data_IF_902141703358
#
_entry.id   IF_902141703358
#
_cell.length_a   1.000
_cell.length_b   1.000
_cell.length_c   1.000
_cell.angle_alpha   90.00
_cell.angle_beta   90.00
_cell.angle_gamma   90.00
#
_symmetry.space_group_name_H-M   'P 1'
#
loop_
_entity.id
_entity.type
_entity.pdbx_description
1 polymer ?
#
# COMPACT_ATOMS: atom_id res chain seq x y z
N UNK A 1 8.06 -45.34 5.72
CA UNK A 1 8.30 -44.25 4.83
C UNK A 1 9.09 -43.92 4.20
N UNK A 2 10.25 -45.51 4.12
CA UNK A 2 11.47 -45.42 3.03
C UNK A 2 11.21 -46.21 1.62
N UNK A 3 9.46 -47.00 1.76
CA UNK A 3 9.09 -47.68 0.53
C UNK A 3 7.96 -46.88 -0.49
N UNK A 4 7.04 -46.24 0.36
CA UNK A 4 6.64 -45.16 -0.42
C UNK A 4 7.14 -44.53 -1.14
N UNK A 5 8.07 -43.39 -0.46
CA UNK A 5 8.88 -42.87 -1.26
C UNK A 5 9.37 -43.00 -2.51
N UNK A 6 9.61 -44.33 -2.40
CA UNK A 6 10.17 -45.63 -3.63
C UNK A 6 9.59 -45.69 -5.00
N UNK A 7 8.53 -45.75 -4.62
CA UNK A 7 7.17 -45.97 -5.72
C UNK A 7 6.67 -44.76 -6.04
N UNK A 8 6.65 -43.92 -5.34
CA UNK A 8 6.46 -42.66 -5.52
C UNK A 8 7.13 -41.88 -6.81
N UNK A 9 8.65 -41.92 -6.30
CA UNK A 9 9.90 -41.26 -7.41
C UNK A 9 10.19 -42.27 -8.73
N UNK A 10 9.55 -43.68 -8.88
CA UNK A 10 9.71 -44.53 -9.97
C UNK A 10 8.64 -44.32 -10.94
N UNK A 11 6.93 -43.51 -10.03
CA UNK A 11 6.17 -43.00 -10.74
C UNK A 11 6.15 -41.57 -11.56
N UNK A 12 6.82 -41.05 -10.70
CA UNK A 12 7.49 -39.33 -11.22
C UNK A 12 8.39 -39.44 -12.03
N UNK A 13 9.51 -40.62 -12.21
CA UNK A 13 10.81 -40.40 -12.91
C UNK A 13 9.96 -41.26 -14.48
N UNK A 14 8.57 -42.15 -13.96
CA UNK A 14 7.99 -42.55 -15.46
C UNK A 14 7.10 -41.57 -16.33
N UNK A 15 6.77 -40.71 -15.48
CA UNK A 15 5.92 -39.28 -16.27
C UNK A 15 7.07 -38.24 -16.89
N UNK A 16 7.88 -38.13 -16.15
CA UNK A 16 8.88 -37.34 -16.58
C UNK A 16 9.48 -38.04 -18.02
N UNK A 17 9.97 -38.87 -18.08
CA UNK A 17 10.55 -39.96 -19.09
C UNK A 17 9.24 -40.24 -20.60
N UNK A 18 7.82 -40.28 -19.70
CA UNK A 18 7.10 -39.87 -21.54
C UNK A 18 6.86 -38.22 -21.46
N UNK A 19 7.07 -37.54 -20.85
CA UNK A 19 7.07 -36.11 -21.68
C UNK A 19 8.67 -35.82 -22.16
N UNK A 20 9.39 -36.24 -21.65
CA UNK A 20 10.87 -36.33 -22.66
C UNK A 20 10.39 -37.18 -23.95
N UNK A 21 9.87 -37.76 -24.18
CA UNK A 21 9.09 -38.79 -25.19
C UNK A 21 8.85 -38.26 -26.14
N UNK A 22 7.29 -37.73 -25.49
CA UNK A 22 6.93 -36.25 -26.32
C UNK A 22 7.46 -35.69 -26.76
N UNK A 23 8.22 -34.48 -26.21
CA UNK A 23 9.05 -33.37 -26.19
C UNK A 23 10.22 -34.16 -27.19
N UNK A 24 10.70 -34.93 -27.41
CA UNK A 24 11.44 -35.86 -28.70
C UNK A 24 10.89 -36.28 -29.70
N UNK A 25 9.78 -36.15 -29.88
CA UNK A 25 8.95 -37.03 -31.10
C UNK A 25 8.30 -35.57 -31.57
N UNK A 26 8.08 -34.14 -30.82
CA UNK A 26 7.60 -33.25 -31.43
C UNK A 26 8.75 -32.62 -31.79
N UNK A 27 10.22 -32.40 -31.17
CA UNK A 27 11.33 -32.46 -31.61
C UNK A 27 11.71 -32.53 -33.08
N UNK A 28 11.66 -34.01 -32.72
CA UNK A 28 11.78 -35.00 -33.71
C UNK A 28 11.01 -34.97 -35.84
N UNK A 29 9.66 -34.69 -35.02
CA UNK A 29 8.67 -34.09 -36.45
C UNK A 29 8.97 -32.89 -36.49
N UNK A 30 9.94 -31.62 -35.85
CA UNK A 30 9.74 -30.67 -36.27
C UNK A 30 11.37 -30.22 -36.77
N UNK A 31 12.26 -31.12 -36.90
CA UNK A 31 13.87 -31.18 -36.99
C UNK A 31 14.03 -31.49 -38.18
N UNK A 32 13.16 -32.40 -38.65
CA UNK A 32 13.68 -33.07 -39.86
C UNK A 32 13.78 -31.57 -40.94
N UNK A 33 14.33 -30.95 -40.97
CA UNK A 33 14.31 -29.85 -42.01
C UNK A 33 14.77 -28.80 -41.22
N UNK A 34 16.77 -28.69 -40.81
CA UNK A 34 17.54 -28.05 -41.01
C UNK A 34 18.49 -29.08 -39.77
N UNK A 35 19.37 -29.78 -40.04
CA UNK A 35 20.71 -29.61 -39.70
C UNK A 35 21.44 -30.63 -40.16
N UNK A 36 22.56 -30.57 -40.95
CA UNK A 36 23.71 -30.82 -40.80
C UNK A 36 24.22 -31.67 -42.30
N UNK A 37 25.67 -30.94 -42.77
CA UNK A 37 27.04 -30.94 -43.24
C UNK A 37 27.78 -32.60 -42.41
N UNK A 38 27.83 -33.17 -42.89
CA UNK A 38 29.35 -33.70 -43.02
C UNK A 38 29.45 -35.23 -43.44
N UNK A 39 30.39 -35.08 -44.95
CA UNK A 39 31.85 -35.92 -44.94
C UNK A 39 31.43 -37.91 -44.71
N UNK A 40 31.70 -38.35 -45.97
CA UNK A 40 32.18 -39.21 -46.48
C UNK A 40 32.62 -39.39 -47.85
N UNK A 41 33.81 -39.16 -48.17
CA UNK A 41 35.02 -39.63 -47.99
C UNK A 41 34.79 -41.01 -48.78
N UNK A 42 35.59 -41.13 -50.25
CA UNK A 42 36.08 -42.40 -50.52
C UNK A 42 35.34 -43.07 -51.72
N UNK A 43 35.89 -42.65 -52.81
CA UNK A 43 36.99 -43.06 -54.09
C UNK A 43 36.29 -44.43 -54.50
N UNK A 44 36.30 -44.66 -56.82
CA UNK A 44 37.40 -44.47 -57.24
C UNK A 44 36.21 -44.23 -58.81
N UNK A 45 36.80 -43.42 -59.35
CA UNK A 45 37.45 -43.63 -60.46
C UNK A 45 37.01 -44.35 -61.84
N UNK A 46 36.93 -44.07 -62.90
CA UNK A 46 37.80 -44.53 -64.21
C UNK A 46 37.04 -43.25 -65.38
N UNK A 47 37.90 -42.89 -66.30
CA UNK A 47 37.96 -42.78 -67.93
C UNK A 47 36.91 -42.00 -67.80
N UNK A 48 37.59 -40.46 -68.45
CA UNK A 48 38.21 -40.02 -69.64
C UNK A 48 37.13 -40.46 -71.18
N UNK A 49 37.12 -39.03 -71.97
CA UNK A 49 38.28 -37.98 -72.69
C UNK A 49 37.29 -37.30 -73.52
N UNK A 50 38.26 -36.19 -73.67
CA UNK A 50 38.02 -35.31 -74.46
C UNK A 50 37.14 -34.46 -75.22
N UNK A 51 36.81 -33.14 -75.21
CA UNK A 51 35.94 -32.62 -76.20
C UNK A 51 36.70 -30.74 -75.88
N UNK A 52 37.64 -30.23 -76.72
CA UNK A 52 38.22 -29.23 -76.80
C UNK A 52 37.45 -28.48 -77.68
N UNK A 53 36.58 -27.45 -76.68
CA UNK A 53 36.13 -26.60 -76.81
C UNK A 53 37.21 -24.99 -77.06
N UNK A 54 37.91 -24.60 -77.25
CA UNK A 54 38.94 -23.60 -77.39
C UNK A 54 38.27 -22.35 -77.43
N UNK A 55 37.95 -21.33 -76.75
CA UNK A 55 38.33 -19.69 -76.59
C UNK A 55 37.95 -19.17 -78.12
N UNK A 56 36.83 -17.92 -77.41
CA UNK A 56 36.14 -17.27 -78.05
C UNK A 56 36.28 -15.46 -76.51
N UNK A 57 37.97 -15.59 -75.93
CA UNK A 57 37.91 -14.33 -75.37
C UNK A 57 38.58 -13.86 -76.27
N UNK A 58 39.64 -13.34 -77.15
CA UNK A 58 40.20 -12.89 -77.76
C UNK A 58 40.13 -11.50 -77.50
N UNK A 59 41.78 -10.64 -76.49
CA UNK A 59 42.17 -9.76 -76.70
C UNK A 59 42.36 -9.56 -75.35
N UNK A 60 43.88 -8.57 -74.62
CA UNK A 60 44.16 -8.97 -73.10
C UNK A 60 43.21 -8.16 -72.29
N UNK A 61 42.31 -7.52 -73.12
CA UNK A 61 41.26 -6.63 -72.41
C UNK A 61 40.16 -7.43 -71.60
N UNK A 62 39.74 -8.62 -72.01
CA UNK A 62 38.91 -9.31 -71.53
C UNK A 62 39.18 -10.38 -69.91
N UNK A 63 40.63 -10.09 -69.76
CA UNK A 63 41.24 -11.04 -68.34
C UNK A 63 40.95 -10.20 -67.71
N UNK A 64 41.02 -9.04 -67.56
CA UNK A 64 40.90 -8.05 -66.40
C UNK A 64 39.58 -7.39 -65.98
N UNK A 65 38.53 -7.82 -67.20
CA UNK A 65 37.06 -7.45 -67.28
C UNK A 65 36.57 -8.38 -66.10
N UNK A 66 36.72 -9.88 -65.60
CA UNK A 66 36.35 -10.97 -64.96
C UNK A 66 36.62 -10.65 -63.71
N UNK A 67 38.12 -9.70 -63.40
CA UNK A 67 38.61 -10.35 -62.02
C UNK A 67 37.68 -9.03 -61.16
N UNK A 68 37.38 -8.31 -61.44
CA UNK A 68 36.49 -7.50 -60.49
C UNK A 68 35.07 -8.19 -59.95
N UNK A 69 33.99 -8.76 -61.09
CA UNK A 69 33.06 -9.50 -61.05
C UNK A 69 33.86 -10.72 -59.76
N UNK A 70 34.54 -11.48 -60.30
CA UNK A 70 35.11 -12.39 -59.01
C UNK A 70 35.72 -12.22 -57.57
N UNK A 71 36.17 -11.00 -57.59
CA UNK A 71 36.38 -10.01 -56.26
C UNK A 71 35.27 -9.42 -55.69
N UNK A 72 34.17 -9.11 -56.62
CA UNK A 72 32.73 -8.59 -55.91
C UNK A 72 31.97 -9.95 -55.52
N UNK A 73 32.21 -10.82 -55.92
CA UNK A 73 31.24 -12.34 -55.77
C UNK A 73 31.83 -13.28 -54.20
N UNK A 74 33.46 -13.10 -54.54
CA UNK A 74 34.01 -13.54 -53.32
C UNK A 74 33.98 -12.72 -52.08
N UNK A 75 33.40 -11.25 -52.02
CA UNK A 75 33.24 -10.51 -50.85
C UNK A 75 32.00 -10.99 -50.52
N UNK A 76 30.76 -11.07 -51.43
CA UNK A 76 29.38 -11.67 -51.56
C UNK A 76 29.62 -12.80 -50.50
N UNK A 77 30.60 -13.63 -50.33
CA UNK A 77 30.37 -14.84 -50.07
C UNK A 77 31.00 -14.81 -48.71
N UNK A 78 32.26 -13.77 -48.76
CA UNK A 78 32.61 -13.79 -47.33
C UNK A 78 31.87 -13.24 -46.38
N UNK A 79 31.27 -11.87 -46.84
CA UNK A 79 30.44 -10.95 -46.09
C UNK A 79 28.80 -11.73 -45.71
N UNK A 80 28.42 -12.86 -46.72
CA UNK A 80 27.21 -13.40 -46.88
C UNK A 80 25.96 -12.40 -47.17
N UNK A 81 26.25 -10.92 -48.32
CA UNK A 81 25.73 -10.57 -48.54
C UNK A 81 24.56 -10.51 -49.66
N UNK A 82 23.35 -10.83 -49.51
CA UNK A 82 22.87 -11.07 -51.02
C UNK A 82 22.69 -9.84 -51.89
N UNK A 83 23.16 -8.60 -51.16
CA UNK A 83 22.99 -7.68 -52.25
C UNK A 83 24.04 -7.26 -52.83
N UNK A 84 25.74 -7.80 -52.34
CA UNK A 84 26.55 -7.86 -53.06
C UNK A 84 26.16 -8.96 -54.18
N UNK A 85 25.62 -9.91 -53.48
CA UNK A 85 25.94 -11.28 -54.52
C UNK A 85 24.63 -10.86 -55.71
N UNK A 86 23.43 -10.43 -55.72
CA UNK A 86 22.52 -9.53 -56.55
C UNK A 86 23.58 -8.07 -57.33
N UNK A 87 24.33 -7.57 -56.76
CA UNK A 87 25.09 -6.86 -57.81
C UNK A 87 25.98 -7.56 -58.55
N UNK A 88 27.14 -8.46 -58.16
CA UNK A 88 27.67 -9.32 -58.79
C UNK A 88 27.21 -10.00 -59.94
N UNK A 89 25.96 -10.41 -59.79
CA UNK A 89 25.17 -10.96 -61.05
C UNK A 89 24.70 -10.01 -62.38
N UNK A 90 24.81 -8.56 -61.57
CA UNK A 90 24.20 -7.47 -62.82
C UNK A 90 25.53 -7.20 -63.69
N UNK A 91 26.38 -6.85 -62.56
CA UNK A 91 27.88 -6.46 -63.48
C UNK A 91 28.25 -7.67 -64.42
N UNK A 92 28.18 -9.09 -64.08
CA UNK A 92 28.40 -10.09 -65.00
C UNK A 92 27.21 -9.88 -66.18
N UNK A 93 25.95 -9.38 -66.03
CA UNK A 93 25.11 -9.12 -67.49
C UNK A 93 25.84 -8.42 -68.18
N UNK A 94 25.30 -6.83 -67.03
CA UNK A 94 26.12 -5.83 -68.14
C UNK A 94 27.56 -6.49 -68.68
N UNK A 95 28.62 -6.80 -68.76
CA UNK A 95 29.54 -7.12 -69.11
C UNK A 95 29.81 -7.90 -70.19
N UNK A 96 28.44 -9.09 -70.15
CA UNK A 96 27.88 -9.85 -70.89
C UNK A 96 27.41 -9.51 -72.48
N UNK A 97 26.38 -8.89 -72.17
CA UNK A 97 26.30 -7.83 -73.13
C UNK A 97 26.25 -6.62 -73.72
N UNK A 98 27.41 -5.94 -73.23
CA UNK A 98 28.11 -4.50 -73.90
C UNK A 98 28.74 -4.68 -75.13
N UNK A 99 29.05 -5.85 -75.59
CA UNK A 99 29.84 -6.13 -76.75
C UNK A 99 29.06 -5.55 -78.48
N UNK A 100 27.50 -5.42 -78.29
CA UNK A 100 26.94 -5.16 -79.49
C UNK A 100 26.65 -3.45 -79.77
N UNK A 101 26.76 -2.86 -78.56
CA UNK A 101 26.27 -1.37 -79.15
C UNK A 101 27.43 -0.30 -78.78
N UNK A 102 28.62 -0.65 -78.43
CA UNK A 102 30.20 0.36 -78.37
C UNK A 102 30.08 0.88 -77.39
N UNK A 103 29.10 0.98 -76.62
CA UNK A 103 29.49 1.75 -74.79
C UNK A 103 30.60 0.71 -74.03
N UNK A 104 30.89 1.90 -73.10
CA UNK A 104 32.06 1.48 -72.23
C UNK A 104 31.60 0.66 -70.91
N UNK A 105 31.34 -0.86 -70.84
CA UNK A 105 31.01 -2.00 -69.65
C UNK A 105 31.39 -1.29 -68.18
N UNK A 106 32.58 -1.05 -68.59
CA UNK A 106 33.14 -0.44 -66.94
C UNK A 106 32.19 1.05 -66.34
N UNK A 107 32.23 1.95 -67.15
CA UNK A 107 31.52 3.13 -67.16
C UNK A 107 30.23 2.65 -66.40
N UNK A 108 29.22 1.23 -66.79
CA UNK A 108 27.96 1.18 -65.93
C UNK A 108 28.10 0.00 -64.76
N UNK A 109 29.73 -0.63 -64.99
CA UNK A 109 29.90 -0.92 -63.84
C UNK A 109 30.37 -0.08 -62.61
N UNK A 110 30.91 1.22 -62.56
CA UNK A 110 31.57 1.96 -62.17
C UNK A 110 30.36 2.20 -61.32
N UNK A 111 29.43 2.69 -62.29
CA UNK A 111 28.62 3.45 -61.85
C UNK A 111 27.66 2.63 -60.93
N UNK A 112 27.22 1.17 -61.36
CA UNK A 112 26.21 0.34 -60.10
C UNK A 112 27.31 0.39 -58.58
N UNK A 113 28.95 0.22 -59.09
CA UNK A 113 29.66 0.52 -57.57
C UNK A 113 29.36 1.92 -56.63
N UNK A 114 28.96 2.61 -57.09
CA UNK A 114 29.33 4.28 -57.09
C UNK A 114 28.17 4.06 -56.37
N UNK A 115 26.88 3.63 -57.40
CA UNK A 115 25.47 3.96 -56.47
C UNK A 115 25.42 3.14 -55.52
N UNK A 116 26.21 1.30 -54.71
CA UNK A 116 25.61 0.75 -54.26
C UNK A 116 26.48 1.03 -52.69
N UNK A 117 27.81 1.83 -53.26
CA UNK A 117 28.37 2.87 -51.95
C UNK A 117 27.45 3.88 -51.70
N UNK A 118 26.93 4.33 -52.45
CA UNK A 118 26.03 5.85 -52.12
C UNK A 118 24.77 5.18 -51.06
N UNK A 119 24.61 3.91 -51.42
CA UNK A 119 23.00 3.18 -50.74
C UNK A 119 23.46 2.93 -49.77
N UNK A 120 24.83 2.41 -49.10
CA UNK A 120 25.48 1.43 -47.99
C UNK A 120 25.93 3.09 -47.35
N UNK A 121 26.40 4.31 -47.90
CA UNK A 121 26.58 5.30 -46.66
C UNK A 121 25.05 5.85 -46.58
N UNK A 122 24.27 5.95 -47.55
CA UNK A 122 22.85 6.39 -46.83
C UNK A 122 22.16 5.10 -46.18
N UNK A 123 22.19 4.10 -46.09
CA UNK A 123 21.85 3.22 -45.09
C UNK A 123 22.89 3.29 -43.80
N UNK A 124 24.17 3.38 -44.16
CA UNK A 124 24.90 3.35 -42.19
C UNK A 124 24.42 5.19 -41.99
N UNK A 125 24.23 5.73 -42.47
CA UNK A 125 23.86 7.11 -41.59
C UNK A 125 22.59 7.08 -41.85
N UNK A 126 21.49 6.32 -41.83
CA UNK A 126 20.02 5.87 -41.51
C UNK A 126 20.35 5.12 -40.46
N UNK A 127 20.99 4.54 -40.10
CA UNK A 127 20.88 2.92 -38.98
C UNK A 127 21.95 4.12 -37.97
N UNK A 128 22.49 5.02 -38.31
CA UNK A 128 23.36 5.31 -36.89
C UNK A 128 22.68 6.57 -36.51
N UNK A 129 21.80 7.34 -36.95
CA UNK A 129 20.70 8.19 -37.02
C UNK A 129 19.40 7.18 -35.89
N UNK A 130 19.06 6.12 -36.51
CA UNK A 130 18.13 4.93 -35.81
C UNK A 130 18.54 4.65 -34.26
N UNK A 131 20.13 4.08 -34.19
CA UNK A 131 20.57 4.03 -32.96
C UNK A 131 20.80 5.14 -32.11
N UNK A 132 21.03 6.50 -32.70
CA UNK A 132 21.04 7.46 -31.49
C UNK A 132 19.52 7.47 -31.36
N UNK A 133 18.44 7.47 -32.00
CA UNK A 133 17.41 8.15 -31.31
C UNK A 133 17.19 6.53 -30.11
N UNK A 134 17.16 5.11 -30.74
CA UNK A 134 16.86 4.46 -29.78
C UNK A 134 17.57 4.71 -28.25
N UNK A 135 18.88 4.61 -28.53
CA UNK A 135 19.93 4.58 -27.47
C UNK A 135 19.12 6.02 -26.57
N UNK A 136 18.64 7.79 -26.97
CA UNK A 136 18.10 8.09 -26.75
C UNK A 136 16.73 7.99 -25.94
N UNK A 137 15.83 7.55 -27.03
CA UNK A 137 14.88 7.33 -25.87
C UNK A 137 14.73 6.26 -24.99
N UNK A 138 15.81 5.13 -25.16
CA UNK A 138 15.66 4.17 -23.96
C UNK A 138 16.14 5.24 -22.97
N UNK A 139 17.14 5.92 -22.74
CA UNK A 139 17.79 6.51 -21.69
C UNK A 139 16.48 7.43 -20.77
N UNK A 140 15.70 8.33 -21.67
CA UNK A 140 14.67 9.39 -21.92
C UNK A 140 13.39 8.34 -20.82
N UNK A 141 13.41 7.04 -21.14
CA UNK A 141 12.03 5.97 -20.67
C UNK A 141 12.87 5.58 -19.35
N UNK A 142 13.57 5.07 -19.33
CA UNK A 142 14.44 4.39 -18.14
C UNK A 142 14.35 5.62 -16.68
N UNK A 143 14.84 7.20 -17.19
CA UNK A 143 14.61 7.95 -16.54
C UNK A 143 13.00 8.06 -15.96
N UNK A 144 12.08 8.44 -16.85
CA UNK A 144 10.61 8.02 -16.40
C UNK A 144 10.20 7.34 -15.58
N UNK A 145 10.79 6.16 -16.10
CA UNK A 145 10.38 4.80 -15.48
C UNK A 145 10.68 5.23 -14.33
N UNK A 146 11.95 4.76 -13.15
CA UNK A 146 12.25 5.12 -12.09
C UNK A 146 11.78 6.13 -11.76
N UNK A 147 11.23 7.53 -11.96
CA UNK A 147 10.71 8.37 -11.56
C UNK A 147 8.98 8.62 -10.87
N UNK A 148 8.95 7.41 -11.78
CA UNK A 148 6.86 6.96 -11.63
C UNK A 148 7.12 5.87 -10.88
N UNK A 149 8.11 4.82 -10.40
CA UNK A 149 8.60 3.89 -9.55
C UNK A 149 7.91 5.09 -8.55
N UNK A 150 9.34 5.86 -7.86
CA UNK A 150 9.64 6.31 -6.69
C UNK A 150 8.49 7.69 -6.51
N UNK A 151 7.66 7.89 -7.83
CA UNK A 151 6.00 8.42 -6.93
C UNK A 151 4.99 7.89 -6.47
N UNK A 152 5.18 6.39 -7.02
CA UNK A 152 4.42 5.35 -6.79
C UNK A 152 5.11 5.05 -5.20
N UNK A 153 5.91 5.01 -4.73
CA UNK A 153 6.03 4.72 -3.48
C UNK A 153 6.12 5.87 -2.59
N UNK A 154 6.36 6.84 -2.96
CA UNK A 154 6.12 8.17 -2.18
C UNK A 154 4.73 8.54 -2.19
N UNK A 155 3.54 8.29 -2.97
CA UNK A 155 2.19 8.42 -2.66
C UNK A 155 1.98 7.04 -2.24
N UNK A 156 2.51 5.79 -2.24
CA UNK A 156 1.92 4.67 -0.88
C UNK A 156 2.28 4.66 0.52
N UNK A 157 3.76 4.76 0.88
CA UNK A 157 3.91 5.62 1.56
C UNK A 157 2.83 6.52 2.54
N UNK A 158 2.41 7.94 1.84
CA UNK A 158 1.63 8.70 2.27
C UNK A 158 0.14 7.81 2.45
N UNK A 159 -0.82 7.55 1.42
CA UNK A 159 -1.41 6.33 1.82
C UNK A 159 -1.14 5.74 3.07
N UNK A 160 -0.55 5.01 3.48
CA UNK A 160 -0.07 4.14 4.66
C UNK A 160 -0.69 5.18 5.93
N UNK A 161 0.56 6.32 5.61
CA UNK A 161 0.41 7.16 7.13
C UNK A 161 -0.65 7.45 7.41
N UNK A 162 -1.44 8.16 6.47
CA UNK A 162 -2.56 9.21 6.70
C UNK A 162 -3.64 8.24 7.10
N UNK A 163 -3.64 6.76 6.43
CA UNK A 163 -5.08 5.37 6.86
C UNK A 163 -4.75 4.97 8.15
N UNK A 164 -3.11 4.86 8.65
CA UNK A 164 -2.68 4.33 10.10
C UNK A 164 -3.36 5.96 11.00
N UNK A 165 -2.90 6.75 10.81
CA UNK A 165 -3.66 8.32 11.36
C UNK A 165 -4.86 8.26 11.69
N UNK A 166 -6.08 7.49 10.62
CA UNK A 166 -7.07 7.81 10.46
C UNK A 166 -7.89 6.96 11.29
N UNK A 167 -7.02 5.49 11.23
CA UNK A 167 -7.75 4.55 12.09
C UNK A 167 -7.12 4.56 13.88
N UNK A 168 -6.29 5.36 13.80
CA UNK A 168 -5.95 5.72 15.59
C UNK A 168 -7.11 7.03 15.93
N UNK A 169 -7.20 7.94 14.99
CA UNK A 169 -8.25 8.90 15.33
C UNK A 169 -9.60 8.21 15.03
N UNK A 170 -10.22 7.35 14.42
CA UNK A 170 -11.42 6.71 14.66
C UNK A 170 -11.62 5.82 16.14
N UNK A 171 -10.43 5.21 16.46
CA UNK A 171 -10.40 4.54 17.76
C UNK A 171 -10.60 5.52 18.74
N UNK A 172 -9.66 6.24 18.84
CA UNK A 172 -9.78 7.40 20.29
C UNK A 172 -11.22 8.42 20.16
N UNK A 173 -11.65 8.66 18.63
CA UNK A 173 -13.29 8.95 18.98
C UNK A 173 -14.58 8.13 19.24
N UNK A 174 -14.05 6.56 19.22
CA UNK A 174 -14.79 6.00 19.89
C UNK A 174 -14.58 5.75 21.10
N UNK A 175 -13.22 5.75 21.89
CA UNK A 175 -13.26 5.56 23.02
C UNK A 175 -13.87 7.05 23.77
N UNK A 176 -13.15 8.12 23.23
CA UNK A 176 -14.14 9.05 23.83
C UNK A 176 -15.89 9.09 23.84
N UNK A 177 -16.52 8.65 22.92
CA UNK A 177 -17.65 8.71 22.89
C UNK A 177 -18.09 7.25 23.75
N UNK A 178 -17.49 6.27 24.51
CA UNK A 178 -18.03 5.36 25.38
C UNK A 178 -17.75 5.87 27.03
N UNK A 179 -16.56 7.07 26.97
CA UNK A 179 -16.25 7.66 28.12
C UNK A 179 -17.36 8.66 28.32
N UNK A 180 -17.69 9.35 26.82
CA UNK A 180 -19.25 10.54 27.19
C UNK A 180 -20.68 9.82 28.14
N UNK A 181 -20.71 8.54 27.57
CA UNK A 181 -21.67 7.50 27.61
C UNK A 181 -21.54 7.07 29.50
N UNK A 182 -20.55 6.67 29.94
CA UNK A 182 -20.13 6.64 31.03
C UNK A 182 -20.24 7.81 31.88
N UNK A 183 -19.71 8.62 31.00
CA UNK A 183 -20.02 9.90 32.39
C UNK A 183 -21.30 9.97 32.41
N UNK A 184 -22.11 10.22 31.36
CA UNK A 184 -23.49 10.36 31.46
C UNK A 184 -24.27 9.47 32.53
N UNK A 185 -23.85 8.29 32.27
CA UNK A 185 -24.36 7.64 33.48
C UNK A 185 -23.86 7.55 34.79
N UNK A 186 -22.57 8.10 34.80
CA UNK A 186 -22.72 8.52 36.45
C UNK A 186 -22.98 9.43 36.95
N UNK A 187 -22.95 10.55 36.05
CA UNK A 187 -24.25 11.96 36.22
C UNK A 187 -25.62 11.70 36.70
N UNK A 188 -25.76 10.57 35.79
CA UNK A 188 -27.61 9.61 36.24
C UNK A 188 -27.64 9.62 37.48
N UNK A 189 -26.76 8.40 37.97
CA UNK A 189 -26.47 8.11 39.47
C UNK A 189 -26.25 8.93 40.62
N UNK A 190 -25.30 9.68 40.48
CA UNK A 190 -25.03 11.14 41.01
C UNK A 190 -25.98 11.95 41.46
N UNK A 191 -27.15 11.83 40.34
CA UNK A 191 -28.75 12.72 41.00
C UNK A 191 -29.29 11.89 41.53
N UNK A 192 -29.42 10.81 41.13
CA UNK A 192 -30.55 9.66 41.80
C UNK A 192 -30.07 9.64 43.28
N UNK A 193 -28.27 9.66 43.58
CA UNK A 193 -28.22 9.50 45.14
C UNK A 193 -28.57 10.90 45.62
N UNK A 194 -28.25 11.84 44.93
CA UNK A 194 -28.52 13.50 45.35
C UNK A 194 -30.02 13.54 46.33
N UNK A 195 -31.02 13.29 45.36
CA UNK A 195 -32.65 13.03 45.40
C UNK A 195 -33.15 12.30 46.47
N UNK A 196 -32.23 11.17 46.79
CA UNK A 196 -32.44 10.01 47.88
C UNK A 196 -31.95 10.81 49.21
N UNK A 197 -30.88 11.62 48.74
CA UNK A 197 -30.09 11.97 50.16
C UNK A 197 -30.89 13.35 50.79
N UNK A 198 -31.45 14.49 49.95
CA UNK A 198 -32.48 15.05 49.87
C UNK A 198 -33.67 14.67 50.32
N UNK A 199 -34.28 13.90 50.06
CA UNK A 199 -35.35 13.40 50.82
C UNK A 199 -35.98 12.85 51.94
N UNK A 200 -34.19 11.70 51.95
CA UNK A 200 -33.92 11.63 53.54
C UNK A 200 -33.52 13.14 54.60
N UNK A 201 -33.35 13.97 53.94
CA UNK A 201 -32.70 14.48 55.24
C UNK A 201 -34.01 15.62 55.33
N UNK A 202 -35.48 15.93 54.19
CA UNK A 202 -36.34 17.32 54.49
C UNK A 202 -37.31 15.74 55.31
N UNK A 203 -37.47 14.55 55.11
CA UNK A 203 -38.35 13.64 55.87
C UNK A 203 -37.52 13.63 57.69
N UNK A 204 -36.25 13.73 57.32
CA UNK A 204 -35.99 13.45 59.06
C UNK A 204 -35.31 14.59 60.09
N UNK A 205 -35.42 15.26 59.23
CA UNK A 205 -34.71 16.91 59.90
C UNK A 205 -36.05 17.68 60.61
N UNK A 206 -37.41 17.87 60.11
CA UNK A 206 -38.61 17.83 61.13
C UNK A 206 -38.54 17.01 62.36
N UNK A 207 -38.83 15.67 62.39
CA UNK A 207 -39.20 14.86 63.03
C UNK A 207 -38.28 15.08 64.12
N UNK A 208 -36.64 15.29 63.60
CA UNK A 208 -35.63 15.31 64.66
C UNK A 208 -35.89 16.50 65.58
N UNK A 209 -36.29 18.18 64.75
CA UNK A 209 -36.71 19.31 65.22
C UNK A 209 -37.87 19.01 66.15
N UNK A 210 -39.03 18.25 65.86
CA UNK A 210 -40.06 18.12 66.66
C UNK A 210 -39.45 17.75 68.20
N UNK A 211 -38.57 16.27 67.65
CA UNK A 211 -37.72 15.57 69.37
C UNK A 211 -37.64 16.36 70.15
N UNK A 212 -36.52 17.48 69.68
CA UNK A 212 -35.66 17.85 69.97
C UNK A 212 -36.53 19.14 70.82
N UNK A 213 -37.83 19.67 70.27
CA UNK A 213 -38.38 20.84 70.90
C UNK A 213 -39.28 19.46 72.24
N UNK A 214 -39.82 18.56 71.95
CA UNK A 214 -40.35 17.56 72.93
C UNK A 214 -39.63 17.05 74.35
N UNK A 215 -38.58 17.30 74.04
CA UNK A 215 -37.29 16.98 74.63
C UNK A 215 -36.94 18.01 75.63
N UNK A 216 -36.96 19.41 75.27
CA UNK A 216 -37.39 20.54 75.67
C UNK A 216 -37.92 20.75 76.51
N UNK A 217 -39.21 20.44 76.30
CA UNK A 217 -40.50 21.19 77.02
C UNK A 217 -40.73 20.20 77.93
N UNK A 218 -40.31 19.16 78.00
CA UNK A 218 -40.50 17.97 79.22
C UNK A 218 -39.35 17.91 79.80
N UNK A 219 -38.37 18.67 80.06
CA UNK A 219 -37.43 19.38 80.76
C UNK A 219 -37.80 20.67 81.64
N UNK A 220 -38.50 21.55 80.64
CA UNK A 220 -39.09 22.46 81.60
C UNK A 220 -40.08 22.39 82.25
N UNK A 221 -41.04 21.25 82.30
CA UNK A 221 -41.68 20.70 83.03
C UNK A 221 -41.68 19.65 84.27
N UNK A 222 -40.84 19.08 83.70
CA UNK A 222 -39.45 18.87 85.02
C UNK A 222 -39.13 19.96 86.30
N UNK A 223 -38.36 20.64 85.19
CA UNK A 223 -37.35 21.64 86.30
C UNK A 223 -38.60 22.61 87.02
N UNK A 224 -39.56 22.73 86.50
CA UNK A 224 -40.29 23.70 87.30
C UNK A 224 -41.05 23.15 87.99
N UNK A 225 -41.55 21.61 87.98
CA UNK A 225 -42.21 20.63 89.11
C UNK A 225 -40.91 20.36 90.29
N UNK A 226 -40.12 20.29 90.04
CA UNK A 226 -39.13 20.03 90.84
C UNK A 226 -38.28 21.50 91.68
N UNK A 227 -38.64 22.30 91.08
CA UNK A 227 -38.54 23.50 92.11
C UNK A 227 -39.64 24.28 93.08
N UNK A 228 -40.65 23.92 92.45
CA UNK A 228 -41.81 24.27 93.82
C UNK A 228 -41.52 23.72 95.29
N UNK A 229 -41.16 24.81 96.32
CA UNK A 229 -40.59 24.61 97.21
C UNK A 229 -42.38 23.98 98.18
N UNK A 230 -41.93 22.60 98.39
CA UNK A 230 -42.60 21.87 98.81
C UNK A 230 -42.58 20.16 98.36
N UNK A 231 -41.76 20.15 97.52
CA UNK A 231 -41.93 18.46 97.33
C UNK A 231 -39.92 18.42 97.80
N UNK A 232 -40.73 17.74 99.45
CA UNK A 232 -39.59 17.99 100.85
C UNK A 232 -38.92 16.69 100.38
N UNK A 233 -37.53 16.79 100.52
CA UNK A 233 -36.19 16.28 101.38
C UNK A 233 -36.04 14.99 100.60
N UNK A 234 -36.70 14.11 100.23
CA UNK A 234 -36.66 12.73 99.72
C UNK A 234 -36.60 12.16 97.97
N UNK A 235 -37.26 13.38 97.56
CA UNK A 235 -37.05 12.94 96.39
C UNK A 235 -36.33 13.72 95.07
N UNK A 236 -35.86 14.55 95.64
CA UNK A 236 -34.56 15.45 94.64
C UNK A 236 -33.84 14.92 94.40
N UNK A 237 -33.00 14.22 95.45
CA UNK A 237 -31.84 13.76 95.72
C UNK A 237 -31.32 12.37 95.13
N UNK A 238 -32.26 12.02 94.66
CA UNK A 238 -31.85 10.67 93.54
C UNK A 238 -32.48 10.19 92.24
N UNK A 239 -33.83 9.70 92.18
CA UNK A 239 -34.32 9.55 91.07
C UNK A 239 -34.74 10.88 90.12
N UNK A 240 -35.46 11.61 90.72
CA UNK A 240 -35.57 12.97 89.82
C UNK A 240 -34.41 13.39 88.95
N UNK A 241 -33.22 13.93 89.38
CA UNK A 241 -32.17 14.76 89.10
C UNK A 241 -31.41 13.51 88.03
N UNK A 242 -31.57 12.47 87.91
CA UNK A 242 -31.29 11.10 86.94
C UNK A 242 -31.54 11.34 85.60
N UNK A 243 -33.40 12.03 85.95
CA UNK A 243 -33.88 11.64 84.94
C UNK A 243 -34.10 12.87 84.25
N UNK A 244 -33.63 14.07 84.71
CA UNK A 244 -33.45 15.56 84.20
C UNK A 244 -31.89 14.96 83.26
N UNK A 245 -30.92 14.55 84.36
CA UNK A 245 -30.08 14.38 83.58
C UNK A 245 -29.93 13.30 82.10
N UNK A 246 -30.20 12.50 82.22
CA UNK A 246 -30.84 11.39 81.16
C UNK A 246 -31.35 12.47 80.17
N UNK A 247 -32.23 13.40 80.16
CA UNK A 247 -32.93 13.90 79.20
C UNK A 247 -31.92 15.48 78.79
N UNK A 248 -31.15 16.02 79.82
CA UNK A 248 -30.35 16.97 79.01
C UNK A 248 -28.84 16.40 77.93
N UNK A 249 -28.67 15.30 78.40
CA UNK A 249 -28.04 14.48 77.57
C UNK A 249 -28.56 13.66 76.28
N UNK A 250 -29.81 13.81 76.16
CA UNK A 250 -30.48 13.21 75.08
C UNK A 250 -31.02 14.48 74.46
N UNK A 251 -31.04 15.70 74.84
CA UNK A 251 -30.95 17.52 73.97
C UNK A 251 -30.02 17.43 73.64
N UNK A 252 -29.02 17.58 74.29
CA UNK A 252 -27.03 17.37 73.48
C UNK A 252 -27.05 16.18 72.15
N UNK A 253 -27.70 15.21 72.42
CA UNK A 253 -27.51 14.10 71.53
C UNK A 253 -28.37 14.44 70.33
N UNK A 254 -29.61 14.93 70.45
CA UNK A 254 -30.49 15.39 69.40
C UNK A 254 -30.10 16.78 68.80
N UNK A 255 -29.60 18.02 69.64
CA UNK A 255 -29.09 19.05 69.23
C UNK A 255 -27.72 18.44 68.01
N UNK A 256 -27.03 18.30 68.60
CA UNK A 256 -25.75 17.17 67.87
C UNK A 256 -25.78 16.33 66.53
N UNK A 257 -27.01 15.98 66.78
CA UNK A 257 -27.10 15.00 65.36
C UNK A 257 -27.76 15.86 64.67
N UNK A 258 -28.25 16.77 64.92
CA UNK A 258 -29.13 18.09 64.44
C UNK A 258 -28.22 18.41 63.19
N UNK A 259 -27.16 19.04 64.11
CA UNK A 259 -26.06 19.59 63.71
C UNK A 259 -25.65 19.06 62.72
N UNK A 260 -25.27 17.88 63.12
CA UNK A 260 -23.96 16.89 62.52
C UNK A 260 -25.06 16.92 60.47
N UNK A 261 -26.76 16.46 60.79
CA UNK A 261 -27.48 16.22 59.66
C UNK A 261 -27.55 17.19 59.12
N UNK A 262 -27.08 18.77 58.99
CA UNK A 262 -27.52 19.36 58.07
C UNK A 262 -26.01 20.12 57.75
N UNK A 263 -24.77 19.75 58.45
CA UNK A 263 -23.41 19.89 58.45
C UNK A 263 -23.24 18.77 56.72
N UNK A 264 -23.96 17.59 57.14
CA UNK A 264 -23.93 16.59 56.11
C UNK A 264 -24.63 16.77 54.69
N UNK A 265 -25.56 17.24 54.94
CA UNK A 265 -26.21 17.37 54.05
C UNK A 265 -25.73 19.04 53.07
N UNK A 266 -25.17 19.75 53.74
CA UNK A 266 -24.89 21.28 53.35
C UNK A 266 -23.57 20.36 52.46
N UNK A 267 -22.84 19.68 52.78
CA UNK A 267 -21.41 18.86 51.99
C UNK A 267 -21.76 17.98 51.07
N UNK A 268 -22.99 17.24 51.07
CA UNK A 268 -23.01 16.36 49.77
C UNK A 268 -24.01 17.53 49.20
N UNK A 269 -24.48 18.65 49.34
CA UNK A 269 -25.32 19.38 48.51
C UNK A 269 -23.77 20.03 47.79
N UNK A 270 -22.68 20.32 48.11
CA UNK A 270 -21.58 20.95 48.13
C UNK A 270 -20.70 20.54 46.83
N UNK A 271 -20.31 19.17 47.24
CA UNK A 271 -19.95 18.19 46.42
C UNK A 271 -20.87 17.78 45.41
N UNK A 272 -21.91 17.50 45.56
CA UNK A 272 -22.42 17.21 44.10
C UNK A 272 -22.38 18.68 42.96
N UNK A 273 -22.71 19.77 43.47
CA UNK A 273 -22.72 20.95 42.89
C UNK A 273 -21.00 21.28 42.08
N UNK A 274 -20.33 20.80 42.86
CA UNK A 274 -18.54 20.26 42.52
C UNK A 274 -18.46 19.46 41.06
N UNK A 275 -18.39 18.33 41.61
CA UNK A 275 -18.51 16.98 40.75
C UNK A 275 -19.54 17.10 39.62
N UNK A 276 -20.74 17.56 39.62
CA UNK A 276 -21.57 18.23 38.25
C UNK A 276 -20.81 19.20 37.44
N UNK A 277 -20.52 19.99 37.85
CA UNK A 277 -19.49 20.86 37.44
C UNK A 277 -18.38 20.72 36.26
N UNK A 278 -17.83 20.18 37.36
CA UNK A 278 -16.18 19.11 36.91
C UNK A 278 -16.91 18.40 35.42
N UNK A 279 -18.25 17.40 36.16
CA UNK A 279 -18.65 16.44 34.55
C UNK A 279 -19.01 17.21 33.64
N UNK A 280 -19.56 18.76 33.51
CA UNK A 280 -20.16 19.27 32.55
C UNK A 280 -18.99 20.40 31.69
N UNK A 281 -17.60 20.74 32.51
CA UNK A 281 -16.42 20.99 31.94
C UNK A 281 -16.02 19.91 31.24
N UNK A 282 -16.01 18.63 31.79
CA UNK A 282 -15.04 17.50 31.33
C UNK A 282 -15.69 16.94 29.59
N UNK A 283 -17.37 17.05 29.83
CA UNK A 283 -18.27 16.94 28.68
C UNK A 283 -17.79 17.33 27.02
N UNK A 284 -17.99 18.95 28.10
CA UNK A 284 -17.42 19.95 26.90
C UNK A 284 -16.51 19.37 26.47
N UNK A 285 -15.43 18.90 26.87
CA UNK A 285 -14.00 19.10 26.09
C UNK A 285 -14.04 17.98 25.43
N UNK A 286 -14.29 16.58 26.25
CA UNK A 286 -14.74 15.15 25.41
C UNK A 286 -15.47 15.31 23.84
N UNK A 287 -16.37 16.34 24.09
CA UNK A 287 -17.47 16.07 23.39
C UNK A 287 -16.44 17.41 21.77
N UNK A 288 -15.62 18.33 22.43
CA UNK A 288 -14.80 19.10 21.45
C UNK A 288 -14.05 18.31 20.80
N UNK A 289 -13.32 17.70 21.58
CA UNK A 289 -12.51 16.68 21.17
C UNK A 289 -13.20 15.52 20.08
N UNK A 290 -14.46 14.92 19.86
CA UNK A 290 -14.76 14.15 19.56
C UNK A 290 -15.36 14.78 18.24
N UNK A 291 -15.46 15.98 18.35
CA UNK A 291 -16.06 16.83 16.90
C UNK A 291 -14.76 17.00 16.00
N UNK A 292 -13.49 17.51 16.37
CA UNK A 292 -12.35 18.05 16.29
C UNK A 292 -11.58 16.55 15.29
N UNK A 293 -11.77 15.84 16.52
CA UNK A 293 -11.32 14.33 15.60
C UNK A 293 -11.79 13.43 14.89
N UNK A 294 -13.07 14.01 14.82
CA UNK A 294 -14.47 13.09 13.67
C UNK A 294 -13.96 14.09 12.57
N UNK A 295 -13.78 15.76 12.26
CA UNK A 295 -13.23 16.28 11.17
C UNK A 295 -11.82 15.58 10.30
N UNK A 296 -11.01 15.24 11.47
CA UNK A 296 -9.64 15.42 10.90
C UNK A 296 -9.67 13.94 10.30
N UNK A 297 -10.02 12.63 11.26
CA UNK A 297 -9.93 11.76 10.39
C UNK A 297 -10.90 11.45 9.35
N UNK A 298 -12.07 12.42 8.83
CA UNK A 298 -12.99 12.35 7.68
C UNK A 298 -12.35 13.48 6.39
N UNK A 299 -11.02 14.08 7.19
CA UNK A 299 -10.19 14.66 6.08
C UNK A 299 -9.11 14.30 5.49
N UNK A 300 -8.94 13.13 6.68
CA UNK A 300 -7.40 11.74 6.26
C UNK A 300 -8.46 10.91 4.86
N UNK A 301 -9.53 10.67 5.92
CA UNK A 301 -10.21 9.72 4.41
C UNK A 301 -10.46 9.95 3.49
N UNK A 302 -10.76 11.50 3.02
CA UNK A 302 -10.85 11.85 1.48
C UNK A 302 -9.83 12.02 1.18
N UNK A 303 -8.49 12.44 1.96
CA UNK A 303 -7.05 12.70 0.80
C UNK A 303 -6.84 11.48 0.48
N UNK A 304 -7.02 10.23 1.77
CA UNK A 304 -6.63 8.84 0.99
C UNK A 304 -7.09 8.18 -0.48
N UNK A 305 -8.42 9.27 -0.68
CA UNK A 305 -9.29 8.22 -2.06
C UNK A 305 -8.55 9.29 -3.13
N UNK A 306 -8.29 10.82 -2.59
CA UNK A 306 -7.83 11.52 -3.63
C UNK A 306 -6.51 10.71 -4.14
N UNK A 307 -5.73 10.77 -2.64
CA UNK A 307 -3.86 10.30 -3.48
C UNK A 307 -3.96 9.33 -4.02
N UNK A 308 -4.71 8.06 -3.51
CA UNK A 308 -4.92 6.91 -4.51
C UNK A 308 -5.11 6.68 -5.40
N UNK A 309 -6.50 8.18 -6.21
CA UNK A 309 -6.47 7.77 -7.49
C UNK A 309 -5.09 9.03 -8.09
N UNK A 310 -4.62 9.37 -7.42
CA UNK A 310 -3.25 10.30 -7.66
C UNK A 310 -1.99 9.02 -8.73
N UNK A 311 -2.24 7.90 -7.24
CA UNK A 311 -1.23 7.13 -7.69
C UNK A 311 -1.66 6.01 -8.63
N UNK A 312 -2.89 5.48 -8.98
CA UNK A 312 -3.88 5.10 -9.67
C UNK A 312 -3.39 5.29 -11.16
N UNK A 313 -3.62 7.12 -11.19
CA UNK A 313 -3.13 7.87 -12.36
C UNK A 313 -1.33 7.33 -12.86
N UNK A 314 -0.60 7.59 -12.14
CA UNK A 314 0.59 7.32 -12.17
C UNK A 314 0.99 6.41 -12.81
N UNK A 315 0.45 4.95 -12.12
CA UNK A 315 0.46 4.02 -12.04
C UNK A 315 0.20 3.41 -14.03
N UNK A 316 -0.87 4.20 -14.35
CA UNK A 316 -1.12 3.87 -15.58
C UNK A 316 -0.14 4.22 -16.41
N UNK A 317 0.52 5.74 -16.41
CA UNK A 317 1.36 6.40 -16.90
C UNK A 317 2.94 5.49 -16.93
N UNK A 318 3.01 4.78 -15.95
CA UNK A 318 4.37 4.11 -16.38
C UNK A 318 3.88 2.44 -16.69
N UNK A 319 2.47 1.90 -16.69
CA UNK A 319 1.82 0.80 -17.65
C UNK A 319 2.12 1.72 -18.91
N UNK A 320 1.90 2.50 -19.37
CA UNK A 320 2.00 3.21 -20.80
C UNK A 320 3.49 3.05 -21.03
N UNK A 321 4.30 3.68 -20.38
CA UNK A 321 5.33 3.86 -20.56
C UNK A 321 6.20 2.46 -20.80
N UNK A 322 6.21 0.99 -19.88
CA UNK A 322 6.72 -0.02 -20.32
C UNK A 322 6.52 -0.80 -21.24
N UNK A 323 5.03 -0.29 -21.80
CA UNK A 323 4.01 -0.67 -23.36
C UNK A 323 4.84 -0.08 -24.51
N UNK A 324 5.08 1.11 -24.21
CA UNK A 324 6.00 1.99 -25.13
C UNK A 324 7.49 1.21 -25.67
N UNK A 325 8.38 1.28 -24.27
CA UNK A 325 9.64 0.38 -24.03
C UNK A 325 9.56 -0.76 -25.18
N UNK A 326 8.55 -1.91 -25.11
CA UNK A 326 8.61 -3.05 -25.69
C UNK A 326 8.09 -2.76 -27.20
N UNK A 327 8.04 -1.71 -27.49
CA UNK A 327 8.17 -1.22 -29.42
C UNK A 327 9.51 -0.35 -29.89
N UNK A 328 10.09 0.18 -28.69
CA UNK A 328 11.45 0.56 -28.91
C UNK A 328 12.68 -0.72 -29.67
#
# INVERSE_FOLDING_TARGET
MKAQDYEAETKSRGEEVKALLEAKKVISEMTSGASDITYSLRQTSFFQLHGSGRSGLWTGVDLANFEAVRFVRKLAQEQHSEVLAQLARRMASAMRYSTAEGDDPFAKVKAMINEMIETLLKDQTSEAKHKAYCDKELGETMTKKASKEAEIDKLGTKIDSMTAKSAQLKEEVASLQKALADLASSQAELTRIRQKEKEQYEANKPEMESGLQGVKMALKILREYYAQEGAAHNKASGAGGGVIGLLEVVESDFAQTLAEMSASEATAKMDYERETRENEIEKATKESSVKYKTKEYKQLDANVVETSSDREGVQAELTALLDYNKHL
#
